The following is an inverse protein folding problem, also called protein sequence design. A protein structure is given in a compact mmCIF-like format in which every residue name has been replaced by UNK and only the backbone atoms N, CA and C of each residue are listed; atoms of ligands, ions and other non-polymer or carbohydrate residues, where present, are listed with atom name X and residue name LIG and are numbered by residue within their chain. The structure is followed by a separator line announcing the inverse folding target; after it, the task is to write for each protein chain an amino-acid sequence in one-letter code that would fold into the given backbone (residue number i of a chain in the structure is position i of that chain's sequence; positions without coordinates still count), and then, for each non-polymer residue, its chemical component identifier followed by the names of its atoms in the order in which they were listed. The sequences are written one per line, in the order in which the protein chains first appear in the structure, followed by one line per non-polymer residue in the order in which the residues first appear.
data_IF_701411894936
#
_entry.id   IF_701411894936
#
_cell.length_a   1.000
_cell.length_b   1.000
_cell.length_c   1.000
_cell.angle_alpha   90.00
_cell.angle_beta   90.00
_cell.angle_gamma   90.00
#
_symmetry.space_group_name_H-M   'P 1'
#
loop_
_entity.id
_entity.type
_entity.pdbx_description
1 polymer ?
#
# COMPACT_ATOMS: atom_id res chain seq x y z
N UNK A 1 -9.23 1.49 -70.37
CA UNK A 1 -8.97 1.98 -69.59
C UNK A 1 -8.42 3.34 -69.39
N UNK A 2 -8.55 4.64 -69.66
CA UNK A 2 -7.81 5.57 -69.60
C UNK A 2 -7.17 5.95 -68.55
N UNK A 3 -5.76 6.18 -68.63
CA UNK A 3 -4.77 6.67 -67.82
C UNK A 3 -5.44 6.98 -66.24
N UNK A 4 -6.01 8.35 -66.44
CA UNK A 4 -7.41 8.98 -65.74
C UNK A 4 -7.85 8.44 -64.90
N UNK A 5 -8.70 6.97 -65.43
CA UNK A 5 -9.46 6.84 -64.43
C UNK A 5 -8.95 5.32 -63.64
N UNK A 6 -7.75 4.98 -64.02
CA UNK A 6 -6.64 4.22 -63.23
C UNK A 6 -6.29 4.96 -62.04
N UNK A 7 -5.70 6.21 -62.32
CA UNK A 7 -5.82 7.51 -61.14
C UNK A 7 -6.37 7.89 -60.11
N UNK A 8 -7.63 7.71 -61.02
CA UNK A 8 -8.60 8.10 -59.90
C UNK A 8 -9.15 7.12 -58.79
N UNK A 9 -8.76 5.69 -59.07
CA UNK A 9 -9.50 4.23 -58.66
C UNK A 9 -8.07 4.05 -57.70
N UNK A 10 -7.22 4.39 -57.70
CA UNK A 10 -5.53 4.19 -56.67
C UNK A 10 -5.57 5.41 -55.84
N UNK A 11 -5.94 6.85 -56.58
CA UNK A 11 -6.27 7.86 -55.00
C UNK A 11 -7.55 7.60 -54.24
N UNK A 12 -8.62 6.67 -54.71
CA UNK A 12 -9.50 6.27 -53.87
C UNK A 12 -9.28 5.36 -53.18
N UNK A 13 -8.61 4.19 -53.47
CA UNK A 13 -8.06 3.15 -52.98
C UNK A 13 -7.25 3.54 -51.33
N UNK A 14 -6.26 3.87 -52.09
CA UNK A 14 -5.06 5.07 -50.76
C UNK A 14 -5.65 5.48 -50.21
N UNK A 15 -6.88 6.12 -50.09
CA UNK A 15 -7.74 7.41 -49.26
C UNK A 15 -8.46 6.05 -48.26
N UNK A 16 -9.10 4.91 -48.56
CA UNK A 16 -9.76 4.05 -48.22
C UNK A 16 -8.66 3.34 -47.42
N UNK A 17 -7.49 2.83 -47.58
CA UNK A 17 -6.58 2.15 -46.60
C UNK A 17 -5.87 3.12 -45.54
N UNK A 18 -6.20 4.55 -46.14
CA UNK A 18 -5.36 5.29 -45.21
C UNK A 18 -6.69 5.85 -44.08
N UNK A 19 -8.05 5.49 -44.24
CA UNK A 19 -9.28 5.71 -43.08
C UNK A 19 -8.80 4.58 -42.76
N UNK A 20 -8.83 3.19 -42.91
CA UNK A 20 -8.68 2.20 -42.22
C UNK A 20 -7.51 2.05 -41.48
N UNK A 21 -6.02 2.63 -41.92
CA UNK A 21 -5.09 2.68 -40.88
C UNK A 21 -5.55 3.32 -40.01
N UNK A 22 -5.64 4.71 -39.88
CA UNK A 22 -5.98 5.10 -38.95
C UNK A 22 -6.65 4.90 -38.15
N UNK A 23 -8.03 4.12 -38.63
CA UNK A 23 -9.00 3.58 -37.57
C UNK A 23 -8.78 2.62 -36.67
N UNK A 24 -7.79 1.93 -37.15
CA UNK A 24 -6.99 0.58 -36.41
C UNK A 24 -5.85 1.36 -35.48
N UNK A 25 -5.39 2.62 -36.33
CA UNK A 25 -4.19 2.59 -35.04
C UNK A 25 -4.76 3.68 -33.72
N UNK A 26 -5.96 4.16 -34.23
CA UNK A 26 -6.61 4.93 -32.63
C UNK A 26 -7.20 3.77 -32.13
N UNK A 27 -8.23 2.29 -32.43
CA UNK A 27 -8.06 1.27 -31.41
C UNK A 27 -6.94 0.53 -31.20
N UNK A 28 -5.89 0.15 -31.93
CA UNK A 28 -4.95 -0.35 -31.16
C UNK A 28 -4.16 0.49 -30.13
N UNK A 29 -3.92 1.89 -30.35
CA UNK A 29 -3.52 2.97 -28.81
C UNK A 29 -4.38 2.77 -28.20
N UNK A 30 -5.91 2.74 -28.00
CA UNK A 30 -6.95 2.63 -26.89
C UNK A 30 -6.89 1.25 -26.22
N UNK A 31 -6.60 0.18 -26.95
CA UNK A 31 -6.30 -1.12 -26.07
C UNK A 31 -5.01 -1.29 -25.89
N UNK A 32 -4.03 -0.56 -26.41
CA UNK A 32 -2.63 -0.43 -25.23
C UNK A 32 -2.91 0.26 -24.22
N UNK A 33 -3.46 1.34 -24.09
CA UNK A 33 -3.84 1.91 -22.61
C UNK A 33 -4.51 1.36 -21.66
N UNK A 34 -5.47 0.45 -22.17
CA UNK A 34 -5.91 -0.59 -21.28
C UNK A 34 -5.35 -1.40 -21.15
N UNK A 35 -4.41 -2.07 -21.66
CA UNK A 35 -3.60 -3.33 -21.68
C UNK A 35 -2.36 -2.75 -20.56
N UNK A 36 -1.84 -1.55 -20.52
CA UNK A 36 -0.74 -0.77 -19.65
C UNK A 36 -1.55 -0.41 -18.29
N UNK A 37 -2.75 0.25 -18.58
CA UNK A 37 -3.13 -0.10 -16.80
C UNK A 37 -3.98 -1.23 -16.24
N UNK A 38 -4.22 -2.05 -17.35
CA UNK A 38 -4.13 -3.64 -16.93
C UNK A 38 -3.49 -4.46 -16.01
N UNK A 39 -1.81 -4.17 -16.52
CA UNK A 39 -0.39 -4.70 -16.39
C UNK A 39 -0.29 -3.98 -14.90
N UNK A 40 -0.16 -2.51 -14.80
CA UNK A 40 -0.08 -1.80 -13.73
C UNK A 40 -0.82 -2.10 -12.41
N UNK A 41 -2.31 -2.61 -12.72
CA UNK A 41 -3.21 -2.67 -11.52
C UNK A 41 -2.48 -4.49 -11.15
N UNK A 42 -2.04 -5.25 -12.24
CA UNK A 42 -1.70 -6.35 -11.70
C UNK A 42 -0.30 -6.52 -11.38
N UNK A 43 0.89 -5.24 -11.68
CA UNK A 43 1.75 -5.32 -10.92
C UNK A 43 1.89 -4.36 -9.37
N UNK A 44 0.62 -4.06 -8.67
CA UNK A 44 0.80 -3.40 -7.50
C UNK A 44 0.14 -4.08 -6.59
N UNK A 45 -0.77 -5.21 -7.28
CA UNK A 45 -1.76 -6.28 -5.89
C UNK A 45 -0.85 -7.28 -6.20
N UNK A 46 0.50 -7.83 -6.91
CA UNK A 46 1.83 -8.53 -6.76
C UNK A 46 3.05 -7.73 -5.65
N UNK A 47 2.62 -6.42 -6.13
CA UNK A 47 4.31 -5.43 -5.13
C UNK A 47 3.16 -5.03 -3.96
N UNK A 48 2.08 -5.40 -3.14
CA UNK A 48 1.23 -4.70 -2.23
C UNK A 48 2.24 -5.34 -1.17
N UNK A 49 2.36 -4.96 0.45
CA UNK A 49 2.58 -5.45 1.48
C UNK A 49 1.20 -6.07 1.92
N UNK A 50 1.26 -7.62 2.48
CA UNK A 50 -0.18 -7.64 3.59
C UNK A 50 0.94 -8.28 4.71
N UNK A 51 1.34 -7.68 5.62
CA UNK A 51 1.48 -7.96 6.98
C UNK A 51 0.60 -8.53 7.81
N UNK A 52 1.36 -9.61 8.84
CA UNK A 52 0.13 -10.22 9.13
C UNK A 52 0.77 -10.41 10.85
N UNK A 53 -0.37 -9.71 11.90
CA UNK A 53 0.43 -9.63 12.86
C UNK A 53 -0.72 -11.13 14.35
N UNK A 54 0.66 -11.92 14.89
CA UNK A 54 0.46 -12.96 15.10
C UNK A 54 0.86 -12.79 16.77
N UNK A 55 -0.60 -12.62 17.68
CA UNK A 55 0.06 -12.06 19.35
C UNK A 55 0.98 -12.99 19.86
N UNK A 56 1.68 -12.85 20.75
CA UNK A 56 2.50 -14.35 20.85
C UNK A 56 2.31 -13.72 23.18
N UNK A 57 2.76 -14.68 23.79
CA UNK A 57 1.92 -14.56 25.24
C UNK A 57 2.36 -13.07 26.33
N UNK A 58 1.46 -12.79 26.87
CA UNK A 58 1.59 -12.13 27.88
C UNK A 58 2.49 -12.02 28.76
N UNK A 59 3.51 -10.59 28.38
CA UNK A 59 4.28 -10.26 29.58
C UNK A 59 3.80 -9.69 30.83
N UNK A 60 4.84 -9.30 31.58
CA UNK A 60 4.31 -8.35 32.84
C UNK A 60 4.03 -7.04 32.46
N UNK A 61 3.54 -6.37 33.18
CA UNK A 61 2.78 -5.03 32.95
C UNK A 61 4.11 -4.06 32.98
N UNK A 62 4.25 -2.83 31.89
CA UNK A 62 5.05 -1.89 31.48
C UNK A 62 6.79 -2.67 30.81
N UNK A 63 6.63 -3.98 30.51
CA UNK A 63 7.72 -4.38 29.94
C UNK A 63 7.33 -4.37 28.48
N UNK A 64 7.99 -4.79 27.36
CA UNK A 64 7.98 -4.58 25.86
C UNK A 64 7.26 -6.39 25.61
N UNK A 65 6.45 -6.02 24.59
CA UNK A 65 5.70 -7.14 24.42
C UNK A 65 6.17 -7.57 23.18
N UNK A 66 6.32 -9.00 23.21
CA UNK A 66 6.41 -10.05 21.78
C UNK A 66 5.43 -10.14 20.71
N UNK A 67 5.43 -9.27 19.62
CA UNK A 67 4.13 -10.07 18.78
C UNK A 67 5.23 -10.24 17.58
N UNK A 68 4.17 -11.87 17.02
CA UNK A 68 4.91 -12.10 15.61
C UNK A 68 4.55 -11.39 14.58
N UNK A 69 5.17 -10.99 13.69
CA UNK A 69 4.75 -10.56 12.62
C UNK A 69 5.19 -11.17 11.35
N UNK A 70 4.10 -11.27 10.37
CA UNK A 70 4.82 -11.86 8.78
C UNK A 70 4.67 -11.07 7.86
N UNK A 71 5.31 -11.01 6.45
CA UNK A 71 4.80 -10.44 5.29
C UNK A 71 4.28 -11.26 4.57
N UNK A 72 3.11 -11.80 4.17
CA UNK A 72 2.54 -12.24 3.12
C UNK A 72 2.59 -11.90 1.51
N UNK A 73 3.00 -10.45 1.44
CA UNK A 73 2.79 -9.71 0.31
C UNK A 73 3.92 -9.47 -0.23
N UNK A 74 4.45 -8.17 -0.91
CA UNK A 74 5.46 -7.80 -1.36
C UNK A 74 6.40 -7.21 -0.22
N UNK A 75 7.71 -6.51 -0.69
CA UNK A 75 8.05 -6.09 0.06
C UNK A 75 7.57 -5.35 1.29
N UNK A 76 8.01 -5.15 2.17
CA UNK A 76 7.42 -3.89 3.34
C UNK A 76 8.76 -2.75 4.00
N UNK A 77 8.38 -2.03 2.66
CA UNK A 77 9.88 -1.10 3.10
C UNK A 77 9.86 -0.01 4.37
N UNK A 78 8.48 0.56 5.15
CA UNK A 78 8.04 0.69 6.55
C UNK A 78 6.68 0.11 7.18
N UNK A 79 6.54 0.17 8.15
CA UNK A 79 5.77 -0.48 8.53
C UNK A 79 5.35 0.16 10.22
N UNK A 80 3.92 1.17 9.98
CA UNK A 80 3.44 1.33 11.69
C UNK A 80 2.90 0.41 12.61
N UNK A 81 3.18 0.46 13.40
CA UNK A 81 1.85 -0.96 14.12
C UNK A 81 1.70 0.18 15.88
N UNK A 82 1.07 -0.16 16.10
CA UNK A 82 0.37 0.40 17.38
C UNK A 82 -1.05 -1.16 17.56
N UNK A 83 -0.17 -1.77 18.92
CA UNK A 83 -0.94 -2.73 19.34
C UNK A 83 -1.61 -2.45 20.77
N UNK A 84 -2.93 -2.36 21.03
CA UNK A 84 -3.41 -2.67 22.97
C UNK A 84 -3.23 -3.73 23.13
N UNK A 85 -2.93 -3.80 24.14
CA UNK A 85 -2.54 -5.68 25.37
C UNK A 85 -3.25 -4.89 26.73
N UNK A 86 -4.46 -5.36 27.12
CA UNK A 86 -5.10 -4.98 28.47
C UNK A 86 -5.32 -3.47 28.44
N UNK A 87 -4.21 -2.79 29.14
CA UNK A 87 -4.75 -1.57 29.50
C UNK A 87 -3.10 -0.90 29.00
N UNK A 88 -1.99 -1.37 28.21
CA UNK A 88 -1.15 -1.22 27.73
C UNK A 88 -1.50 -0.87 26.30
N UNK A 89 -0.21 0.26 25.70
CA UNK A 89 -0.18 0.59 24.43
C UNK A 89 1.12 0.70 24.01
N UNK A 90 1.35 -0.02 22.73
CA UNK A 90 2.63 -0.98 22.83
C UNK A 90 2.62 0.14 20.79
N UNK A 91 3.80 0.02 20.38
CA UNK A 91 3.92 0.58 19.24
C UNK A 91 5.52 0.40 18.62
N UNK A 92 5.47 0.43 17.63
CA UNK A 92 7.27 0.28 16.77
C UNK A 92 6.57 0.40 15.25
N UNK A 93 8.36 0.94 14.71
CA UNK A 93 7.83 0.88 13.12
C UNK A 93 8.78 -0.31 12.91
N UNK A 94 8.83 -1.21 11.65
CA UNK A 94 9.59 -2.13 11.30
C UNK A 94 9.19 -2.28 9.80
N UNK A 95 10.56 -2.78 9.30
CA UNK A 95 10.09 -3.04 7.65
C UNK A 95 11.07 -4.55 7.63
N UNK A 96 10.06 -5.64 6.37
CA UNK A 96 10.21 -6.31 6.37
C UNK A 96 10.60 -7.08 4.79
N UNK A 97 11.42 -7.92 4.20
CA UNK A 97 11.12 -8.25 3.42
C UNK A 97 9.83 -8.80 2.46
N UNK A 98 10.02 -9.18 0.95
CA UNK A 98 9.09 -9.70 0.37
C UNK A 98 9.19 -11.27 1.00
N UNK A 99 7.48 -11.52 1.23
CA UNK A 99 7.04 -12.80 1.70
C UNK A 99 7.99 -13.50 3.47
N UNK A 100 8.57 -12.61 4.13
CA UNK A 100 8.81 -12.55 5.15
C UNK A 100 8.47 -13.51 6.02
N UNK A 101 8.69 -14.70 6.30
CA UNK A 101 7.94 -15.47 7.69
C UNK A 101 8.20 -14.66 8.89
N UNK A 102 6.84 -14.88 9.71
CA UNK A 102 6.50 -14.85 10.81
C UNK A 102 8.30 -14.54 11.79
N UNK A 103 8.57 -13.38 12.20
CA UNK A 103 9.28 -13.46 13.20
C UNK A 103 9.14 -12.82 14.20
N UNK A 104 9.56 -12.97 15.61
CA UNK A 104 9.09 -12.17 16.78
C UNK A 104 9.56 -10.68 16.34
N UNK A 105 9.18 -9.34 16.89
CA UNK A 105 9.45 -8.35 17.16
C UNK A 105 8.53 -7.78 18.35
N UNK A 106 9.59 -7.06 18.98
CA UNK A 106 9.47 -6.44 19.94
C UNK A 106 8.72 -5.10 20.12
N UNK A 107 7.80 -4.90 20.80
CA UNK A 107 6.82 -3.53 20.49
C UNK A 107 7.16 -2.64 22.10
N UNK A 108 7.87 -1.45 22.28
CA UNK A 108 7.97 -1.20 23.23
C UNK A 108 7.05 -0.59 24.13
N UNK A 109 6.54 0.03 25.46
CA UNK A 109 5.44 0.20 25.73
C UNK A 109 5.74 1.47 25.95
N UNK A 110 4.31 2.28 25.47
CA UNK A 110 3.96 3.71 25.13
C UNK A 110 3.64 4.37 25.99
N UNK A 111 2.20 3.75 26.52
CA UNK A 111 1.45 4.23 28.02
C UNK A 111 0.36 3.66 27.87
N UNK A 112 -0.45 4.13 29.07
CA UNK A 112 -1.44 2.94 29.44
C UNK A 112 -2.52 3.44 28.44
N UNK A 113 -3.23 2.32 27.75
CA UNK A 113 -4.62 2.48 27.24
C UNK A 113 -5.30 3.19 28.48
N UNK A 114 -6.60 3.93 27.53
CA UNK A 114 -7.91 4.75 27.71
C UNK A 114 -9.16 3.70 28.10
N UNK A 115 -8.93 2.53 27.88
CA UNK A 115 -9.93 1.38 27.79
C UNK A 115 -9.08 -0.17 27.84
N UNK A 116 -10.09 -0.58 28.56
CA UNK A 116 -8.95 -2.43 28.97
C UNK A 116 -9.53 -2.68 27.62
N UNK A 117 -8.57 -3.75 27.03
CA UNK A 117 -9.14 -4.47 25.58
C UNK A 117 -8.73 -6.21 26.60
N UNK A 118 -9.92 -6.69 26.24
CA UNK A 118 -10.15 -8.18 26.81
C UNK A 118 -9.03 -8.71 26.29
N UNK A 119 -8.63 -8.69 24.65
CA UNK A 119 -7.27 -9.32 23.90
C UNK A 119 -6.83 -8.27 23.50
N UNK A 120 -5.83 -9.01 23.00
CA UNK A 120 -4.33 -8.07 21.94
C UNK A 120 -5.28 -7.62 20.66
N UNK A 121 -5.01 -6.46 20.56
CA UNK A 121 -6.04 -5.74 19.10
C UNK A 121 -4.70 -4.45 18.43
N UNK A 122 -4.96 -5.12 17.11
CA UNK A 122 -4.11 -3.54 16.08
C UNK A 122 -4.98 -2.33 16.55
N UNK A 123 -4.18 -1.43 16.85
CA UNK A 123 -5.10 -0.05 16.65
C UNK A 123 -5.03 0.76 15.31
N UNK A 124 -3.54 0.39 14.76
CA UNK A 124 -3.32 0.92 13.48
C UNK A 124 -1.84 0.26 12.83
N UNK A 125 -2.19 -0.20 11.98
CA UNK A 125 -0.87 -0.62 11.24
C UNK A 125 -1.42 -0.50 9.66
N UNK A 126 -0.32 0.12 9.51
CA UNK A 126 0.04 0.99 8.19
C UNK A 126 1.43 0.01 7.23
N UNK A 127 1.01 0.23 5.99
CA UNK A 127 2.62 -0.90 5.78
C UNK A 127 2.79 0.47 4.46
N UNK A 128 4.43 0.83 4.35
CA UNK A 128 4.52 1.41 2.67
C UNK A 128 5.38 0.40 2.13
N UNK A 129 4.90 0.37 0.86
CA UNK A 129 5.61 -0.49 -0.39
C UNK A 129 6.58 0.06 -0.72
N UNK A 130 7.81 -0.74 -1.25
CA UNK A 130 9.03 0.04 -2.09
C UNK A 130 8.88 0.98 -3.44
N UNK A 131 7.60 1.24 -3.30
CA UNK A 131 6.79 2.53 -4.53
C UNK A 131 6.82 3.68 -3.66
N UNK A 132 6.79 3.30 -2.08
CA UNK A 132 6.35 4.47 -1.82
C UNK A 132 4.91 4.76 -1.36
N UNK A 133 4.06 4.00 -1.82
CA UNK A 133 2.86 3.94 -1.59
C UNK A 133 2.48 3.15 -0.06
N UNK A 134 1.29 4.01 0.43
CA UNK A 134 0.81 3.75 1.80
C UNK A 134 -0.62 2.79 2.05
N UNK A 135 -0.66 1.65 2.69
CA UNK A 135 -2.03 0.86 2.67
C UNK A 135 -2.32 1.17 4.16
N UNK A 136 -3.40 1.37 4.37
CA UNK A 136 -4.32 0.99 5.92
C UNK A 136 -4.44 -0.69 6.29
N UNK A 137 -3.54 -1.60 6.50
CA UNK A 137 -3.85 -3.01 7.01
C UNK A 137 -5.01 -3.21 7.51
N UNK A 138 -5.57 -2.89 8.40
CA UNK A 138 -6.51 -3.25 9.53
C UNK A 138 -8.05 -3.06 8.11
N UNK A 139 -8.09 -1.96 7.30
CA UNK A 139 -9.60 -1.83 7.11
C UNK A 139 -9.03 -2.74 5.15
N UNK A 140 -8.46 -3.95 5.62
CA UNK A 140 -8.40 -4.31 3.77
C UNK A 140 -7.06 -3.91 3.07
N UNK A 141 -6.18 -3.41 3.16
CA UNK A 141 -5.27 -2.80 2.87
C UNK A 141 -5.61 -1.60 2.06
N UNK A 142 -6.11 -0.66 2.16
CA UNK A 142 -6.55 0.33 1.44
C UNK A 142 -5.83 1.12 1.13
N UNK A 143 -5.26 1.97 0.28
CA UNK A 143 -4.34 2.59 -0.39
C UNK A 143 -4.37 4.21 0.49
N UNK A 144 -3.68 4.90 0.91
CA UNK A 144 -3.34 5.88 2.13
C UNK A 144 -3.23 7.16 0.79
N UNK A 145 -3.88 8.26 0.24
CA UNK A 145 -3.25 8.85 -0.74
C UNK A 145 -2.47 9.66 0.02
N UNK A 146 -2.56 10.60 1.02
CA UNK A 146 -1.65 11.54 2.08
C UNK A 146 -1.05 10.78 3.66
N UNK A 147 -0.52 9.68 3.64
CA UNK A 147 0.27 9.22 4.45
C UNK A 147 0.63 10.00 5.98
N UNK A 148 1.02 11.32 5.65
CA UNK A 148 1.61 12.44 6.95
C UNK A 148 -0.28 12.91 7.49
N UNK A 149 -1.25 13.40 6.63
CA UNK A 149 -2.59 13.54 7.62
C UNK A 149 -3.34 12.76 7.63
N UNK A 150 -3.61 11.27 7.07
CA UNK A 150 -4.12 10.31 7.27
C UNK A 150 -3.26 9.76 9.25
N UNK A 151 -1.89 9.41 9.31
CA UNK A 151 -1.54 9.02 10.28
C UNK A 151 -1.69 10.25 11.27
N UNK A 152 -1.68 11.46 11.09
CA UNK A 152 -2.04 12.19 12.54
C UNK A 152 -3.43 12.36 12.81
N UNK A 153 -4.09 11.70 11.50
CA UNK A 153 -5.98 12.05 12.43
C UNK A 153 -5.50 10.71 12.84
N UNK A 154 -4.97 9.30 12.78
CA UNK A 154 -5.43 8.41 13.17
C UNK A 154 -4.67 8.53 14.84
N UNK A 155 -3.60 8.97 14.70
CA UNK A 155 -2.74 9.49 16.06
C UNK A 155 -3.74 10.14 17.15
N UNK A 156 -4.68 11.19 16.39
CA UNK A 156 -5.16 12.13 17.04
C UNK A 156 -6.46 11.01 17.52
N UNK A 157 -7.40 10.51 16.94
CA UNK A 157 -8.27 9.55 17.39
C UNK A 157 -7.82 8.46 18.27
N UNK A 158 -6.26 8.50 18.20
CA UNK A 158 -6.24 7.50 19.30
C UNK A 158 -5.66 8.33 20.45
N UNK A 159 -5.48 9.18 20.89
CA UNK A 159 -4.92 10.23 22.13
C UNK A 159 -3.29 10.45 22.03
N UNK A 160 -2.90 10.01 20.53
CA UNK A 160 -1.35 9.41 20.98
C UNK A 160 -0.58 10.24 20.02
N UNK A 161 -1.09 11.44 19.71
CA UNK A 161 -0.38 12.75 18.98
C UNK A 161 1.02 13.17 19.81
N UNK A 162 2.37 12.95 19.20
CA UNK A 162 3.13 13.61 19.77
C UNK A 162 4.05 12.78 20.84
N UNK A 163 3.15 11.26 21.08
CA UNK A 163 3.78 10.12 21.75
C UNK A 163 4.32 8.94 20.38
N UNK A 164 3.96 9.14 19.48
CA UNK A 164 4.76 7.97 18.50
C UNK A 164 5.01 8.49 17.23
N UNK A 165 5.73 8.42 16.49
CA UNK A 165 5.82 9.08 14.94
C UNK A 165 6.65 7.65 14.46
N UNK A 166 5.82 7.78 13.00
CA UNK A 166 6.29 7.19 11.77
C UNK A 166 7.14 7.16 10.74
N UNK A 167 8.27 7.52 11.15
CA UNK A 167 8.85 8.32 9.64
C UNK A 167 8.97 7.92 8.29
N UNK A 168 9.10 6.37 8.47
CA UNK A 168 9.39 5.37 7.00
C UNK A 168 8.39 5.71 6.79
N UNK A 169 7.07 6.17 7.42
CA UNK A 169 5.77 6.41 6.53
C UNK A 169 5.05 7.38 6.40
N UNK A 170 5.50 8.29 6.81
CA UNK A 170 5.10 9.89 6.81
C UNK A 170 6.61 10.92 6.12
N UNK A 171 7.47 10.09 6.05
CA UNK A 171 8.39 10.55 5.29
C UNK A 171 9.43 11.75 7.18
N UNK A 172 10.73 11.98 6.71
CA UNK A 172 11.42 12.74 7.92
C UNK A 172 10.40 14.03 7.54
N UNK A 173 9.80 14.33 8.82
CA UNK A 173 9.97 15.86 9.22
C UNK A 173 11.00 16.91 9.08
N UNK A 174 11.15 17.35 8.13
CA UNK A 174 12.16 18.40 7.91
C UNK A 174 11.71 19.55 9.85
N UNK A 175 12.85 18.84 10.71
CA UNK A 175 13.22 19.38 11.73
C UNK A 175 13.58 21.31 10.85
#
# INVERSE_FOLDING_TARGET
MSSNQIAVVLAAAAALFALWAAVFATRADLAMRREVRNANKRWEASTKPVPHVTYTQFVAPGQSIQVQVENLGGTLAGCGLIVQNADEIYAAELTLPEKAPARPISLPFIVKAWQRASQPKALLMVARDVGGRCFDCLDGGKEIKDPRKWVGSQLRGLRMQGMVDFPTITGATKR
#
